data_IF_136090023071
#
_entry.id   IF_136090023071
#
_cell.length_a   1.000
_cell.length_b   1.000
_cell.length_c   1.000
_cell.angle_alpha   90.00
_cell.angle_beta   90.00
_cell.angle_gamma   90.00
#
_symmetry.space_group_name_H-M   'P 1'
#
loop_
_entity.id
_entity.type
_entity.pdbx_description
1 polymer ?
#
# COMPACT_ATOMS: atom_id res chain seq x y z
N UNK A 1 34.10 -17.03 21.39
CA UNK A 1 35.76 -17.19 22.16
C UNK A 1 35.73 -15.27 21.68
N UNK A 2 35.30 -14.94 22.80
CA UNK A 2 35.30 -13.33 23.30
C UNK A 2 35.92 -12.84 24.57
N UNK A 3 36.87 -11.82 24.36
CA UNK A 3 38.20 -11.48 24.73
C UNK A 3 38.05 -11.44 26.38
N UNK A 4 39.12 -11.82 27.46
CA UNK A 4 39.06 -11.47 28.61
C UNK A 4 40.11 -10.53 29.04
N UNK A 5 40.17 -9.29 28.40
CA UNK A 5 40.47 -7.93 28.29
C UNK A 5 39.95 -7.02 28.36
N UNK A 6 38.55 -6.96 28.88
CA UNK A 6 37.69 -5.56 29.30
C UNK A 6 37.43 -6.18 30.66
N UNK A 7 37.46 -7.06 31.15
CA UNK A 7 37.17 -7.24 32.74
C UNK A 7 38.69 -6.22 33.59
N UNK A 8 39.31 -6.31 33.03
CA UNK A 8 40.63 -5.41 33.81
C UNK A 8 40.43 -4.44 33.54
N UNK A 9 39.87 -3.66 32.60
CA UNK A 9 39.36 -1.94 32.92
C UNK A 9 38.04 -1.34 33.24
N UNK A 10 37.41 -2.41 34.00
CA UNK A 10 36.10 -2.00 34.64
C UNK A 10 36.60 -2.11 35.96
N UNK A 11 37.16 -3.13 36.51
CA UNK A 11 38.13 -3.02 38.35
C UNK A 11 38.89 -1.67 38.29
N UNK A 12 40.02 -1.20 37.79
CA UNK A 12 40.70 -0.01 38.07
C UNK A 12 39.32 1.14 37.37
N UNK A 13 38.83 0.93 36.68
CA UNK A 13 37.93 2.46 36.78
C UNK A 13 36.96 2.47 38.36
N UNK A 14 36.89 1.24 38.45
CA UNK A 14 35.60 1.35 40.12
C UNK A 14 36.75 1.34 41.24
N UNK A 15 37.69 1.11 41.14
CA UNK A 15 38.94 1.50 42.01
C UNK A 15 39.02 2.74 42.25
N UNK A 16 38.89 3.85 40.91
CA UNK A 16 39.11 5.26 41.44
C UNK A 16 38.09 6.51 41.53
N UNK A 17 36.72 5.43 41.24
CA UNK A 17 35.56 6.04 41.65
C UNK A 17 35.38 6.14 43.32
N UNK A 18 35.91 5.14 43.84
CA UNK A 18 35.79 4.92 45.42
C UNK A 18 36.23 5.72 46.37
N UNK A 19 37.84 6.85 45.77
CA UNK A 19 38.72 7.51 46.54
C UNK A 19 38.70 8.63 46.30
N UNK A 20 37.50 9.19 45.45
CA UNK A 20 37.36 10.67 45.17
C UNK A 20 36.30 11.42 45.91
N UNK A 21 36.43 12.13 46.47
CA UNK A 21 35.20 12.99 47.14
C UNK A 21 34.56 14.01 45.62
N UNK A 22 34.51 13.53 45.12
CA UNK A 22 33.89 14.46 43.39
C UNK A 22 32.70 13.52 43.02
N UNK A 23 31.69 14.52 43.14
CA UNK A 23 30.44 14.46 42.63
C UNK A 23 30.13 13.23 41.77
N UNK A 24 30.06 11.81 42.79
CA UNK A 24 29.41 10.54 42.56
C UNK A 24 27.91 10.77 41.30
N UNK A 25 27.53 11.38 42.04
CA UNK A 25 25.50 11.90 41.59
C UNK A 25 25.46 11.76 39.98
N UNK A 26 26.31 12.77 39.36
CA UNK A 26 26.20 13.42 37.50
C UNK A 26 26.84 11.65 36.88
N UNK A 27 27.71 11.19 37.50
CA UNK A 27 28.05 10.08 36.49
C UNK A 27 27.18 8.69 36.55
N UNK A 28 26.56 8.60 37.80
CA UNK A 28 25.77 7.87 38.00
C UNK A 28 24.24 8.34 36.83
N UNK A 29 24.17 9.61 37.28
CA UNK A 29 23.29 9.85 35.95
C UNK A 29 23.28 9.44 34.86
N UNK A 30 24.05 10.03 34.26
CA UNK A 30 24.24 9.22 32.46
C UNK A 30 24.85 8.13 32.68
N UNK A 31 25.47 7.59 33.90
CA UNK A 31 25.19 6.18 33.51
C UNK A 31 23.51 5.12 32.96
N UNK A 32 22.41 5.78 34.14
CA UNK A 32 21.29 5.68 34.11
C UNK A 32 20.58 6.01 33.00
N UNK A 33 21.27 7.27 32.44
CA UNK A 33 19.98 7.89 31.40
C UNK A 33 20.68 7.12 30.18
N UNK A 34 21.51 6.22 30.34
CA UNK A 34 21.92 5.28 28.69
C UNK A 34 21.52 3.93 29.30
N UNK A 35 21.52 3.14 30.15
CA UNK A 35 20.99 2.17 30.97
C UNK A 35 19.23 2.11 30.38
N UNK A 36 18.32 2.94 30.50
CA UNK A 36 17.20 3.50 30.16
C UNK A 36 17.31 3.59 28.77
N UNK A 37 18.24 3.91 27.98
CA UNK A 37 17.88 4.26 26.73
C UNK A 37 17.63 2.47 25.89
N UNK A 38 17.39 1.46 26.64
CA UNK A 38 16.68 0.18 25.92
C UNK A 38 15.61 0.58 25.05
N UNK A 39 15.44 1.75 24.31
CA UNK A 39 14.26 1.93 23.20
C UNK A 39 14.19 1.41 22.80
N UNK A 40 13.05 0.43 22.53
CA UNK A 40 12.32 0.20 21.23
C UNK A 40 13.33 -0.24 20.16
N UNK A 41 14.22 -1.37 19.94
CA UNK A 41 14.80 -1.87 18.93
C UNK A 41 14.14 -1.88 17.55
N UNK A 42 14.82 -1.12 16.85
CA UNK A 42 13.91 -1.31 15.24
C UNK A 42 13.90 -2.98 15.01
N UNK A 43 15.01 -3.97 15.26
CA UNK A 43 14.52 -5.17 15.18
C UNK A 43 13.05 -5.56 15.66
N UNK A 44 12.78 -5.57 16.84
CA UNK A 44 11.40 -5.59 17.49
C UNK A 44 10.46 -5.17 16.25
N UNK A 45 10.43 -3.94 16.02
CA UNK A 45 9.30 -3.35 15.15
C UNK A 45 9.43 -3.90 13.82
N UNK A 46 10.34 -4.26 13.26
CA UNK A 46 10.52 -5.11 11.95
C UNK A 46 9.82 -6.67 12.11
N UNK A 47 10.06 -7.55 13.39
CA UNK A 47 9.55 -8.73 13.47
C UNK A 47 8.22 -8.54 13.73
N UNK A 48 7.92 -7.55 14.35
CA UNK A 48 6.19 -6.85 14.77
C UNK A 48 5.45 -7.20 13.52
N UNK A 49 6.34 -6.48 12.86
CA UNK A 49 5.40 -5.92 11.26
C UNK A 49 5.48 -7.13 10.50
N UNK A 50 6.49 -7.91 10.80
CA UNK A 50 6.47 -8.83 9.48
C UNK A 50 5.74 -10.12 9.91
N UNK A 51 5.71 -9.93 10.77
CA UNK A 51 4.37 -10.78 12.17
C UNK A 51 3.03 -10.39 11.22
N UNK A 52 2.50 -9.27 11.49
CA UNK A 52 1.49 -8.82 11.09
C UNK A 52 1.13 -9.07 9.58
N UNK A 53 2.14 -8.54 8.97
CA UNK A 53 1.91 -8.38 6.98
C UNK A 53 1.67 -10.06 6.99
N UNK A 54 2.33 -11.31 7.10
CA UNK A 54 2.73 -12.96 7.18
C UNK A 54 1.42 -13.30 7.46
N UNK A 55 1.14 -13.32 8.48
CA UNK A 55 0.25 -14.12 9.37
C UNK A 55 -1.30 -13.78 9.10
N UNK A 56 -1.06 -12.63 9.71
CA UNK A 56 -2.63 -11.24 10.35
C UNK A 56 -3.21 -10.94 8.97
N UNK A 57 -2.57 -10.12 8.19
CA UNK A 57 -3.64 -9.35 6.90
C UNK A 57 -3.87 -10.33 5.81
N UNK A 58 -3.40 -11.38 5.61
CA UNK A 58 -4.26 -12.42 4.89
C UNK A 58 -5.45 -12.99 5.46
N UNK A 59 -5.58 -13.23 6.61
CA UNK A 59 -6.59 -13.36 6.93
C UNK A 59 -7.53 -12.22 7.15
N UNK A 60 -7.05 -11.14 7.65
CA UNK A 60 -8.36 -9.71 7.89
C UNK A 60 -8.62 -9.31 6.16
N UNK A 61 -7.61 -9.84 5.51
CA UNK A 61 -8.31 -9.16 3.98
C UNK A 61 -9.49 -10.35 3.64
N UNK A 62 -9.01 -12.07 4.16
CA UNK A 62 -9.99 -12.86 3.55
C UNK A 62 -11.58 -12.61 4.49
N UNK A 63 -11.37 -12.23 5.50
CA UNK A 63 -12.31 -11.92 6.78
C UNK A 63 -13.14 -10.39 5.95
N UNK A 64 -12.70 -9.67 5.44
CA UNK A 64 -13.21 -8.56 4.72
C UNK A 64 -13.47 -9.02 3.27
N UNK A 65 -13.85 -10.37 2.52
CA UNK A 65 -14.05 -10.12 1.68
C UNK A 65 -13.01 -9.65 0.37
N UNK A 66 -12.07 -9.06 0.62
CA UNK A 66 -10.87 -8.72 0.16
C UNK A 66 -10.13 -9.10 -0.95
N UNK A 67 -9.88 -10.92 -0.71
CA UNK A 67 -9.19 -11.17 -1.92
C UNK A 67 -9.30 -11.69 -3.12
N UNK A 68 -11.14 -11.60 -3.09
CA UNK A 68 -11.52 -11.52 -4.42
C UNK A 68 -12.58 -9.85 -4.45
N UNK A 69 -12.16 -8.86 -4.33
CA UNK A 69 -12.71 -7.71 -4.64
C UNK A 69 -13.71 -7.36 -5.67
N UNK A 70 -14.93 -7.00 -5.50
CA UNK A 70 -15.48 -7.00 -6.78
C UNK A 70 -15.40 -5.42 -6.77
N UNK A 71 -14.90 -5.00 -8.23
CA UNK A 71 -15.18 -3.57 -8.75
C UNK A 71 -16.34 -3.03 -9.39
N UNK A 72 -17.08 -1.78 -8.73
CA UNK A 72 -18.08 -0.97 -9.36
C UNK A 72 -17.94 -1.22 -10.95
N UNK A 73 -19.01 -1.19 -11.53
CA UNK A 73 -19.24 -0.77 -12.95
C UNK A 73 -19.14 0.89 -13.43
N UNK A 74 -18.43 0.78 -14.49
CA UNK A 74 -18.40 2.39 -15.05
C UNK A 74 -18.55 2.42 -16.35
N UNK A 75 -19.03 3.62 -16.79
CA UNK A 75 -19.16 3.83 -18.21
C UNK A 75 -18.38 5.18 -18.45
N UNK A 76 -17.40 5.26 -20.04
CA UNK A 76 -17.12 6.54 -20.61
C UNK A 76 -17.86 6.59 -21.75
N UNK A 77 -17.81 7.98 -22.00
CA UNK A 77 -18.40 8.53 -22.63
C UNK A 77 -17.49 9.33 -23.66
N UNK A 78 -17.41 9.43 -25.27
CA UNK A 78 -16.70 10.45 -25.51
C UNK A 78 -17.15 11.06 -27.39
N UNK A 79 -17.69 12.18 -27.92
CA UNK A 79 -17.67 12.34 -29.04
C UNK A 79 -16.49 13.52 -29.59
N UNK A 80 -16.43 12.74 -30.77
CA UNK A 80 -15.42 13.40 -31.63
C UNK A 80 -16.54 14.00 -32.94
N UNK A 81 -15.70 14.54 -33.26
CA UNK A 81 -16.18 15.17 -34.32
C UNK A 81 -14.81 15.83 -34.89
N UNK A 82 -14.71 15.03 -36.57
CA UNK A 82 -13.95 14.96 -37.60
C UNK A 82 -13.97 16.41 -38.65
N UNK A 83 -12.81 16.59 -39.07
CA UNK A 83 -12.68 17.48 -40.14
C UNK A 83 -13.44 17.78 -41.01
N UNK A 84 -14.29 16.21 -41.72
CA UNK A 84 -15.62 16.24 -42.90
C UNK A 84 -16.72 16.40 -41.96
N UNK A 85 -16.83 16.89 -40.82
CA UNK A 85 -18.15 17.00 -40.40
C UNK A 85 -18.88 15.58 -39.98
N UNK A 86 -17.85 14.79 -39.56
CA UNK A 86 -18.63 13.32 -39.12
C UNK A 86 -18.23 13.56 -37.73
N UNK A 87 -19.67 13.37 -36.63
CA UNK A 87 -19.87 13.30 -35.66
C UNK A 87 -19.71 11.35 -34.69
N UNK A 88 -18.79 11.18 -34.63
CA UNK A 88 -18.15 10.11 -33.91
C UNK A 88 -19.00 10.15 -32.45
N UNK A 89 -19.91 9.10 -31.37
CA UNK A 89 -20.25 9.38 -29.97
C UNK A 89 -19.45 7.50 -30.15
N UNK A 90 -18.27 7.88 -29.10
CA UNK A 90 -18.14 6.40 -28.42
C UNK A 90 -18.70 6.35 -27.28
N UNK A 91 -18.94 5.30 -26.93
CA UNK A 91 -19.52 4.54 -25.44
C UNK A 91 -18.95 3.56 -25.16
N UNK A 92 -18.15 3.11 -23.90
CA UNK A 92 -16.93 2.35 -23.55
C UNK A 92 -17.69 1.98 -22.07
N UNK A 93 -18.44 0.84 -22.01
CA UNK A 93 -18.97 0.22 -20.66
C UNK A 93 -17.65 -0.62 -20.04
N UNK A 94 -17.89 -1.07 -18.66
CA UNK A 94 -16.96 -1.87 -17.92
C UNK A 94 -17.65 -2.59 -16.92
N UNK A 95 -17.44 -3.55 -16.70
CA UNK A 95 -18.24 -4.28 -15.71
C UNK A 95 -17.58 -5.62 -15.58
N UNK A 96 -17.89 -6.52 -14.44
CA UNK A 96 -18.05 -7.58 -14.32
C UNK A 96 -16.32 -7.74 -13.92
N UNK A 97 -15.94 -6.02 -12.63
CA UNK A 97 -14.82 -6.36 -12.53
C UNK A 97 -14.45 -6.40 -10.78
N UNK A 98 -13.35 -7.43 -11.07
CA UNK A 98 -12.43 -7.67 -9.94
C UNK A 98 -10.88 -7.41 -9.75
N UNK A 99 -11.05 -7.50 -8.80
CA UNK A 99 -9.52 -6.98 -7.91
C UNK A 99 -8.49 -8.23 -7.04
N UNK A 100 -7.42 -8.58 -7.33
CA UNK A 100 -6.88 -9.58 -6.38
C UNK A 100 -5.48 -9.08 -6.03
N UNK A 101 -4.67 -9.72 -4.85
CA UNK A 101 -3.72 -9.48 -4.52
C UNK A 101 -3.18 -8.69 -3.35
N UNK A 102 -4.12 -8.38 -2.64
CA UNK A 102 -4.92 -7.12 -1.26
C UNK A 102 -3.70 -8.09 -0.19
N UNK A 103 -4.20 -9.48 -0.17
CA UNK A 103 -3.53 -10.22 0.84
C UNK A 103 -2.09 -10.67 0.75
N UNK A 104 -1.67 -10.39 -0.46
CA UNK A 104 0.09 -10.13 -0.56
C UNK A 104 1.03 -8.89 0.28
N UNK A 105 1.20 -8.79 1.16
CA UNK A 105 1.92 -7.46 1.81
C UNK A 105 3.14 -7.90 2.14
N UNK A 106 4.39 -7.50 1.93
CA UNK A 106 5.90 -7.24 2.37
C UNK A 106 5.99 -6.14 2.91
N UNK A 107 7.11 -6.04 3.87
CA UNK A 107 8.02 -4.99 4.62
C UNK A 107 8.78 -4.49 3.51
N UNK A 108 8.92 -3.37 3.33
CA UNK A 108 9.85 -2.84 2.45
C UNK A 108 11.39 -2.65 3.05
N UNK A 109 10.92 -1.16 3.88
CA UNK A 109 11.99 -0.87 5.17
C UNK A 109 10.96 -0.16 6.42
N UNK A 110 11.84 0.00 7.61
CA UNK A 110 10.91 0.62 8.73
C UNK A 110 11.91 1.57 9.34
N UNK A 111 11.30 2.87 9.82
CA UNK A 111 12.14 3.81 10.47
C UNK A 111 12.19 3.16 11.84
N UNK A 112 13.02 3.91 12.61
CA UNK A 112 13.67 3.98 14.26
C UNK A 112 12.27 4.54 15.11
N UNK A 113 11.69 3.59 15.60
CA UNK A 113 10.78 3.67 16.40
C UNK A 113 10.95 5.39 17.33
N UNK A 114 10.14 5.93 17.46
CA UNK A 114 10.13 6.95 18.10
C UNK A 114 9.27 7.09 18.89
N UNK A 115 8.97 8.52 20.24
CA UNK A 115 8.32 8.00 20.82
C UNK A 115 7.70 10.00 20.94
N UNK A 116 5.94 9.34 20.92
CA UNK A 116 5.37 10.44 20.44
C UNK A 116 4.38 10.95 21.62
N UNK A 117 3.87 11.93 22.75
CA UNK A 117 3.23 12.13 23.13
C UNK A 117 2.85 10.86 24.41
N UNK A 118 3.70 9.98 24.86
CA UNK A 118 3.90 8.83 25.42
C UNK A 118 3.45 7.54 24.56
N UNK A 119 3.39 7.79 23.76
CA UNK A 119 3.41 6.22 22.65
C UNK A 119 4.41 5.61 21.85
N UNK A 120 4.79 4.63 21.53
CA UNK A 120 5.91 4.27 20.81
C UNK A 120 5.11 4.07 19.06
N UNK A 121 6.07 5.05 18.31
CA UNK A 121 4.93 4.78 16.76
C UNK A 121 6.48 4.56 15.76
N UNK A 122 5.35 3.88 15.22
CA UNK A 122 7.13 2.63 14.00
C UNK A 122 5.79 3.28 12.83
N UNK A 123 7.22 3.80 11.89
CA UNK A 123 7.03 3.94 10.38
C UNK A 123 7.63 3.23 9.72
N UNK A 124 6.41 2.74 9.02
CA UNK A 124 6.80 1.84 7.99
C UNK A 124 7.05 1.90 6.28
N UNK A 125 7.34 1.18 5.36
CA UNK A 125 7.31 1.43 3.85
C UNK A 125 6.65 -0.32 3.88
N UNK A 126 5.52 -0.43 3.56
CA UNK A 126 5.23 -1.77 2.69
C UNK A 126 4.80 -1.59 1.43
N UNK A 127 5.04 -2.88 0.78
CA UNK A 127 5.07 -3.01 -0.68
C UNK A 127 3.96 -4.50 -1.08
N UNK A 128 2.89 -3.71 -1.69
CA UNK A 128 2.10 -4.86 -2.74
C UNK A 128 2.48 -5.22 -3.89
N UNK A 129 3.51 -6.47 -3.86
CA UNK A 129 3.93 -6.88 -5.12
C UNK A 129 3.43 -6.65 -6.32
N UNK A 130 1.70 -7.36 -6.30
CA UNK A 130 1.55 -7.52 -7.36
C UNK A 130 0.10 -7.26 -7.35
N UNK A 131 -0.81 -6.86 -8.13
CA UNK A 131 -2.19 -5.96 -7.97
C UNK A 131 -2.43 -6.25 -9.59
N UNK A 132 -3.76 -7.82 -9.02
CA UNK A 132 -4.29 -7.68 -10.81
C UNK A 132 -6.07 -7.49 -10.76
N UNK A 133 -5.84 -6.88 -11.85
CA UNK A 133 -7.31 -6.49 -11.71
C UNK A 133 -7.95 -6.63 -13.15
N UNK A 134 -9.04 -7.18 -13.38
CA UNK A 134 -10.07 -7.96 -14.72
C UNK A 134 -11.28 -7.16 -14.67
N UNK A 135 -11.57 -7.18 -15.85
CA UNK A 135 -12.54 -6.24 -16.35
C UNK A 135 -13.29 -6.61 -17.46
N UNK A 136 -14.72 -6.88 -17.77
CA UNK A 136 -15.61 -7.13 -18.99
C UNK A 136 -15.72 -6.01 -19.54
N UNK A 137 -15.49 -5.62 -20.79
CA UNK A 137 -15.65 -4.24 -21.67
C UNK A 137 -16.14 -4.37 -22.80
N UNK A 138 -17.49 -3.39 -22.79
CA UNK A 138 -18.09 -3.26 -24.01
C UNK A 138 -18.02 -1.86 -24.51
N UNK A 139 -17.28 -1.84 -26.15
CA UNK A 139 -17.08 -0.58 -26.83
C UNK A 139 -18.23 -0.32 -27.78
N UNK A 140 -18.52 0.34 -27.84
CA UNK A 140 -20.26 1.13 -28.79
C UNK A 140 -19.65 2.37 -29.80
N UNK A 141 -19.73 2.57 -30.89
CA UNK A 141 -19.93 3.32 -31.73
C UNK A 141 -20.59 3.62 -32.08
N UNK A 142 -20.52 4.95 -32.50
CA UNK A 142 -22.54 5.39 -33.64
C UNK A 142 -21.36 6.60 -34.23
N UNK A 143 -21.07 7.06 -35.34
CA UNK A 143 -20.93 7.48 -36.23
C UNK A 143 -21.62 7.71 -37.18
N UNK A 144 -21.86 9.37 -37.04
CA UNK A 144 -22.92 10.03 -38.14
C UNK A 144 -22.47 10.43 -39.07
N UNK A 145 -22.56 10.69 -40.55
CA UNK A 145 -21.97 11.92 -41.74
C UNK A 145 -22.83 12.38 -42.09
N UNK A 146 -23.17 13.51 -42.88
CA UNK A 146 -23.54 14.73 -43.41
C UNK A 146 -24.38 14.47 -44.88
N UNK A 147 -23.93 13.42 -45.19
CA UNK A 147 -24.53 12.58 -46.38
C UNK A 147 -23.05 12.08 -47.69
N UNK A 148 -23.31 11.03 -48.53
CA UNK A 148 -24.24 10.28 -48.63
C UNK A 148 -24.27 9.15 -47.54
N UNK A 149 -23.13 8.73 -46.68
CA UNK A 149 -22.87 7.89 -46.07
C UNK A 149 -23.95 7.86 -44.19
N UNK A 150 -24.13 6.61 -44.46
CA UNK A 150 -25.64 6.42 -43.20
C UNK A 150 -25.09 6.14 -42.01
N UNK A 151 -26.04 6.11 -40.87
CA UNK A 151 -25.13 5.75 -39.17
C UNK A 151 -23.88 4.79 -39.64
N UNK A 152 -23.22 4.84 -39.24
CA UNK A 152 -22.25 3.34 -39.03
C UNK A 152 -21.87 2.93 -37.52
N UNK A 153 -22.59 1.91 -37.07
CA UNK A 153 -22.18 1.21 -35.96
C UNK A 153 -21.37 0.16 -35.68
N UNK A 154 -20.73 0.39 -35.02
CA UNK A 154 -19.24 -0.57 -34.51
C UNK A 154 -19.71 -1.18 -33.19
N UNK A 155 -19.79 -2.06 -32.72
CA UNK A 155 -19.50 -2.61 -31.50
C UNK A 155 -18.90 -4.00 -31.14
N UNK A 156 -18.87 -4.33 -29.79
CA UNK A 156 -17.61 -5.54 -30.03
C UNK A 156 -17.40 -5.31 -28.24
N UNK A 157 -17.18 -6.67 -27.57
CA UNK A 157 -16.85 -6.85 -26.54
C UNK A 157 -15.35 -7.35 -26.27
N UNK A 158 -15.24 -7.28 -25.25
CA UNK A 158 -13.26 -7.07 -25.00
C UNK A 158 -13.13 -7.39 -23.44
N UNK A 159 -11.80 -7.95 -23.29
CA UNK A 159 -11.42 -7.66 -21.64
C UNK A 159 -10.08 -6.90 -21.21
N UNK A 160 -10.22 -6.47 -20.48
CA UNK A 160 -8.81 -5.66 -19.80
C UNK A 160 -8.54 -6.72 -18.78
N UNK A 161 -6.77 -6.67 -18.74
CA UNK A 161 -6.29 -6.94 -17.47
C UNK A 161 -5.46 -5.94 -16.98
N UNK A 162 -5.50 -5.15 -16.01
CA UNK A 162 -4.42 -4.48 -15.69
C UNK A 162 -3.52 -5.31 -14.24
N UNK A 163 -2.52 -4.88 -14.47
CA UNK A 163 -1.68 -5.69 -13.46
C UNK A 163 -0.64 -4.38 -13.04
N UNK A 164 -0.80 -3.88 -11.75
CA UNK A 164 0.55 -3.09 -11.18
C UNK A 164 1.46 -3.95 -10.23
N UNK A 165 2.64 -3.35 -10.85
CA UNK A 165 3.61 -4.30 -9.74
C UNK A 165 4.44 -3.86 -9.32
N UNK A 166 4.28 -3.66 -7.10
CA UNK A 166 5.52 -2.47 -6.95
C UNK A 166 5.11 -1.44 -6.19
N UNK A 167 3.73 -1.81 -5.55
CA UNK A 167 2.77 -0.76 -5.09
C UNK A 167 3.29 -0.02 -3.68
N UNK A 168 3.69 1.16 -3.69
CA UNK A 168 4.11 1.00 -1.93
C UNK A 168 3.16 2.06 -1.50
N UNK A 169 2.80 1.20 -0.43
CA UNK A 169 2.37 2.35 0.61
C UNK A 169 3.51 2.34 2.05
N UNK A 170 2.92 3.69 2.69
CA UNK A 170 3.72 4.04 4.35
C UNK A 170 2.36 4.14 5.23
N UNK A 171 2.90 3.24 6.39
CA UNK A 171 1.74 2.81 7.59
C UNK A 171 2.82 3.65 8.58
N UNK A 172 1.92 4.16 9.49
CA UNK A 172 2.38 4.55 10.83
C UNK A 172 1.29 3.82 11.72
N UNK A 173 1.82 3.10 12.55
CA UNK A 173 1.66 2.54 13.47
C UNK A 173 1.84 2.64 14.91
N UNK A 174 0.87 3.25 15.77
CA UNK A 174 1.21 3.54 17.09
C UNK A 174 0.19 2.55 18.23
N UNK A 175 1.69 2.38 19.41
CA UNK A 175 1.23 1.79 20.54
C UNK A 175 1.35 2.76 21.80
N UNK A 176 0.39 2.58 22.77
CA UNK A 176 0.13 3.13 24.08
C UNK A 176 0.72 2.05 24.99
N UNK A 177 2.38 2.06 25.64
CA UNK A 177 3.19 1.28 26.11
C UNK A 177 2.09 0.91 27.63
N UNK A 178 0.79 1.10 27.86
CA UNK A 178 -0.05 0.87 29.13
C UNK A 178 -0.78 -0.14 28.48
N UNK A 179 -1.81 -0.34 27.44
CA UNK A 179 -2.74 -0.71 27.37
C UNK A 179 -1.54 -2.09 25.51
N UNK A 180 -1.04 -1.34 24.94
CA UNK A 180 0.28 -2.39 24.72
C UNK A 180 -1.22 -3.24 23.45
N UNK A 181 -2.07 -2.23 22.69
CA UNK A 181 -2.90 -2.38 21.55
C UNK A 181 -2.53 -1.47 20.39
N UNK A 182 -1.50 -2.22 19.75
CA UNK A 182 -1.31 -1.50 18.20
C UNK A 182 -2.03 -0.83 17.69
N UNK A 183 -2.02 0.53 17.04
CA UNK A 183 -3.55 0.67 15.92
C UNK A 183 -2.74 1.37 14.78
N UNK A 184 -3.34 1.79 13.62
CA UNK A 184 -2.85 2.56 12.91
C UNK A 184 -3.27 3.94 12.81
N UNK A 185 -1.87 4.49 12.35
CA UNK A 185 -2.16 6.51 12.76
C UNK A 185 -2.05 7.01 11.53
N UNK A 186 -1.19 6.81 10.25
CA UNK A 186 -1.47 7.32 9.31
C UNK A 186 -1.47 5.54 8.07
N UNK A 187 -1.90 5.79 7.07
CA UNK A 187 -1.53 4.91 5.90
C UNK A 187 -1.80 6.21 4.66
N UNK A 188 -1.08 5.37 3.76
CA UNK A 188 -0.97 6.25 2.50
C UNK A 188 -0.09 6.01 1.29
N UNK A 189 -0.17 6.19 0.37
CA UNK A 189 -0.18 5.55 -0.68
C UNK A 189 0.72 6.24 -1.43
N UNK A 190 2.44 5.83 -1.59
CA UNK A 190 3.56 6.23 -1.94
C UNK A 190 3.79 6.43 -3.37
N UNK A 191 3.86 5.48 -3.73
CA UNK A 191 3.90 4.96 -5.81
C UNK A 191 2.97 4.14 -5.84
N UNK A 192 2.23 4.04 -6.73
CA UNK A 192 1.39 3.22 -7.23
C UNK A 192 2.37 2.71 -8.90
N UNK A 193 2.61 1.49 -8.37
CA UNK A 193 4.07 0.97 -9.48
C UNK A 193 3.74 0.69 -11.12
N UNK A 194 4.32 0.71 -12.46
CA UNK A 194 4.01 1.07 -13.30
C UNK A 194 3.46 0.08 -14.13
N UNK A 195 1.97 0.57 -14.29
CA UNK A 195 0.81 -0.13 -14.85
C UNK A 195 1.32 -1.23 -16.05
N UNK A 196 0.99 -2.13 -16.17
CA UNK A 196 0.13 -3.19 -17.41
C UNK A 196 -0.98 -3.05 -18.05
N UNK A 197 -1.46 -2.79 -18.54
CA UNK A 197 -2.85 -3.16 -19.12
C UNK A 197 -3.12 -3.35 -20.53
N UNK A 198 -3.62 -4.99 -20.79
CA UNK A 198 -3.79 -5.61 -22.02
C UNK A 198 -5.34 -5.52 -22.14
N UNK A 199 -5.69 -4.86 -22.94
CA UNK A 199 -7.00 -5.07 -24.05
C UNK A 199 -6.67 -6.39 -24.77
N UNK A 200 -7.98 -7.67 -24.47
CA UNK A 200 -8.47 -9.04 -25.43
C UNK A 200 -9.34 -8.68 -26.35
N UNK A 201 -9.33 -8.51 -27.46
CA UNK A 201 -10.74 -7.82 -28.32
C UNK A 201 -10.80 -9.62 -28.79
N UNK A 202 -11.95 -10.42 -29.31
CA UNK A 202 -12.13 -11.37 -29.96
C UNK A 202 -12.50 -11.22 -31.61
N UNK A 203 -11.98 -9.83 -32.19
CA UNK A 203 -11.85 -9.70 -33.11
C UNK A 203 -10.15 -8.75 -33.38
N UNK A 204 -10.26 -8.44 -34.76
CA UNK A 204 -8.99 -8.19 -35.64
C UNK A 204 -9.08 -6.47 -35.52
N UNK A 205 -9.66 -6.12 -34.46
CA UNK A 205 -10.68 -4.46 -34.69
C UNK A 205 -9.16 -3.75 -34.03
N UNK A 206 -8.54 -3.18 -35.24
CA UNK A 206 -7.39 -2.23 -34.82
C UNK A 206 -8.03 -0.51 -34.36
N UNK A 207 -7.90 -0.55 -33.13
CA UNK A 207 -8.67 0.64 -32.44
C UNK A 207 -7.39 1.09 -31.67
N UNK A 208 -6.98 2.39 -31.89
CA UNK A 208 -5.92 3.16 -30.84
C UNK A 208 -7.15 3.14 -29.54
N UNK A 209 -6.12 1.95 -28.47
CA UNK A 209 -6.41 1.79 -26.72
C UNK A 209 -5.82 2.99 -26.55
N UNK A 210 -5.14 3.64 -26.81
CA UNK A 210 -4.31 4.84 -26.03
C UNK A 210 -5.33 5.75 -25.57
N UNK A 211 -7.07 6.48 -25.72
CA UNK A 211 -7.35 7.04 -25.23
C UNK A 211 -8.13 6.23 -23.89
N UNK A 212 -8.77 5.16 -24.83
CA UNK A 212 -9.26 4.33 -23.29
C UNK A 212 -8.23 3.30 -22.29
N UNK A 213 -7.68 3.61 -22.54
CA UNK A 213 -6.30 2.90 -21.56
C UNK A 213 -6.53 4.54 -20.19
N UNK A 214 -6.26 5.49 -21.29
CA UNK A 214 -5.86 6.16 -20.05
C UNK A 214 -6.82 6.67 -19.43
N UNK A 215 -8.27 6.69 -19.82
CA UNK A 215 -9.23 7.15 -19.42
C UNK A 215 -9.90 5.70 -17.66
N UNK A 216 -9.46 4.47 -18.31
CA UNK A 216 -9.74 3.29 -17.32
C UNK A 216 -8.61 3.50 -16.41
N UNK A 217 -7.53 4.09 -16.59
CA UNK A 217 -6.77 3.47 -15.68
C UNK A 217 -6.65 5.30 -14.74
N UNK A 218 -7.10 6.19 -15.48
CA UNK A 218 -7.83 7.32 -14.41
C UNK A 218 -8.45 6.77 -13.26
N UNK A 219 -9.82 6.08 -14.01
CA UNK A 219 -11.07 5.92 -13.50
C UNK A 219 -10.42 4.53 -11.93
N UNK A 220 -9.83 4.10 -12.74
CA UNK A 220 -9.20 2.57 -11.91
C UNK A 220 -8.58 3.26 -10.24
N UNK A 221 -7.51 3.99 -10.80
CA UNK A 221 -6.93 4.81 -9.66
C UNK A 221 -7.30 5.68 -8.15
N UNK A 222 -8.61 6.05 -8.62
CA UNK A 222 -9.81 6.75 -7.94
C UNK A 222 -10.84 5.65 -7.28
N UNK A 223 -10.92 4.25 -7.82
CA UNK A 223 -11.56 3.52 -7.16
C UNK A 223 -10.31 2.52 -6.40
N UNK A 224 -8.95 2.12 -6.66
CA UNK A 224 -8.39 1.50 -6.34
C UNK A 224 -7.95 2.74 -4.38
N UNK A 225 -7.81 3.94 -4.61
CA UNK A 225 -7.55 4.47 -3.35
C UNK A 225 -8.94 4.94 -2.65
N UNK A 226 -10.01 4.69 -3.08
CA UNK A 226 -11.21 5.08 -2.19
C UNK A 226 -10.94 3.25 -1.53
N UNK A 227 -10.78 2.18 -2.34
CA UNK A 227 -10.75 1.17 -1.67
C UNK A 227 -9.46 0.63 -0.42
N UNK A 228 -8.03 0.97 -0.93
CA UNK A 228 -7.05 0.97 0.05
C UNK A 228 -7.26 1.97 1.29
N UNK A 229 -8.13 2.73 1.24
CA UNK A 229 -8.16 3.76 2.16
C UNK A 229 -9.25 3.93 3.10
N UNK A 230 -10.47 3.28 2.52
CA UNK A 230 -11.59 2.18 3.15
C UNK A 230 -11.16 1.15 3.64
N UNK A 231 -11.90 0.00 2.65
CA UNK A 231 -12.08 -0.99 3.46
C UNK A 231 -10.53 -1.89 3.71
N UNK A 232 -9.76 -2.16 3.16
CA UNK A 232 -8.18 -2.31 3.27
C UNK A 232 -8.22 -2.04 4.48
N UNK A 233 -7.80 -0.50 4.45
CA UNK A 233 -6.99 0.06 6.01
C UNK A 233 -8.06 -0.47 7.14
N UNK A 234 -8.97 -1.06 7.14
CA UNK A 234 -9.87 -1.46 8.23
C UNK A 234 -9.40 -2.93 8.52
N UNK A 235 -8.89 -3.49 7.24
CA UNK A 235 -8.73 -5.23 7.23
C UNK A 235 -7.28 -4.93 7.70
N UNK A 236 -6.74 -3.83 7.42
CA UNK A 236 -5.26 -3.57 8.24
C UNK A 236 -4.82 -3.18 9.42
N UNK A 237 -6.08 -2.75 10.15
CA UNK A 237 -6.27 -2.43 11.24
C UNK A 237 -6.72 -3.01 12.54
N UNK A 238 -7.78 -3.93 12.03
CA UNK A 238 -7.55 -5.57 12.76
C UNK A 238 -6.50 -6.56 12.15
N UNK A 239 -5.78 -6.43 11.49
CA UNK A 239 -4.25 -6.92 11.45
C UNK A 239 -3.39 -6.71 12.65
N UNK A 240 -3.12 -5.45 12.82
CA UNK A 240 -2.07 -4.27 13.44
C UNK A 240 -2.47 -4.86 14.88
N UNK A 241 -3.86 -4.71 15.33
CA UNK A 241 -4.66 -5.31 16.77
C UNK A 241 -4.71 -6.47 17.23
N UNK A 242 -4.41 -7.42 16.16
CA UNK A 242 -4.02 -8.71 16.41
C UNK A 242 -2.66 -9.39 17.10
N UNK A 243 -1.82 -8.21 16.78
CA UNK A 243 -0.63 -8.90 17.52
C UNK A 243 -0.04 -7.72 18.57
N UNK A 244 0.03 -7.91 19.74
CA UNK A 244 0.78 -7.58 20.68
C UNK A 244 2.26 -6.51 20.51
N UNK A 245 1.86 -5.22 20.43
CA UNK A 245 3.36 -4.51 20.44
C UNK A 245 4.23 -4.79 21.52
N UNK A 246 5.77 -5.17 21.26
CA UNK A 246 6.42 -5.59 21.98
C UNK A 246 6.35 -4.64 23.80
#
# INVERSE_FOLDING_TARGET
>A
MLLPSRMSELENVVASILRGNMKLMPVFLIAVAFAFASGDNLDDAVKYLDEVLSVYVPWAVEKAGLELYELPNFTHNQQNRSADGAVTNTKVIYHSGNLTGLQNVNRKSCEQPSWASGNITVVCTIELPEINVKYEGRYQAITGYTSPYGVHIRQFDFHVKLNLISTEAKIEVTSSPHIKIPSIKNLEIVSTGKPSINFVTQTDVNISFEQISGHFYHKFNNLFEDLFLSDYREALERAVESVTYP
#
